data_IF_702651713076
#
_entry.id   IF_702651713076
#
_cell.length_a   1.000
_cell.length_b   1.000
_cell.length_c   1.000
_cell.angle_alpha   90.00
_cell.angle_beta   90.00
_cell.angle_gamma   90.00
#
_symmetry.space_group_name_H-M   'P 1'
#
loop_
_entity.id
_entity.type
_entity.pdbx_description
1 polymer ?
#
# COMPACT_ATOMS: atom_id res chain seq x y z
N UNK A 1 -19.28 -4.87 11.49
CA UNK A 1 -18.95 -4.39 10.54
C UNK A 1 -18.60 -5.84 9.57
N UNK A 2 -17.32 -5.93 10.59
CA UNK A 2 -16.65 -7.50 9.54
C UNK A 2 -18.18 -8.84 9.36
N UNK A 3 -18.74 -8.78 10.88
CA UNK A 3 -19.64 -10.02 10.55
C UNK A 3 -20.99 -9.41 9.64
N UNK A 4 -21.49 -8.34 9.86
CA UNK A 4 -22.09 -8.00 8.62
C UNK A 4 -21.87 -7.85 7.26
N UNK A 5 -20.78 -7.33 6.92
CA UNK A 5 -20.16 -8.00 5.44
C UNK A 5 -20.42 -8.81 5.03
N UNK A 6 -19.90 -10.20 5.91
CA UNK A 6 -20.11 -11.71 5.96
C UNK A 6 -21.62 -12.04 5.75
N UNK A 7 -22.40 -11.28 6.21
CA UNK A 7 -23.78 -11.84 6.13
C UNK A 7 -24.65 -11.17 5.03
N UNK A 8 -23.92 -10.20 4.56
CA UNK A 8 -24.69 -9.52 3.06
C UNK A 8 -24.10 -10.27 1.95
N UNK A 9 -22.86 -11.47 2.09
CA UNK A 9 -22.50 -12.13 1.13
C UNK A 9 -23.19 -13.42 1.47
N UNK A 10 -23.69 -13.75 1.98
CA UNK A 10 -24.56 -14.86 3.01
C UNK A 10 -22.92 -16.16 2.81
N UNK A 11 -21.98 -15.45 3.36
CA UNK A 11 -20.91 -16.25 4.08
C UNK A 11 -20.71 -16.42 5.43
N UNK A 12 -20.05 -17.21 5.98
CA UNK A 12 -19.97 -17.91 7.79
C UNK A 12 -18.24 -16.99 7.64
N UNK A 13 -17.77 -17.22 8.86
CA UNK A 13 -16.40 -16.97 9.20
C UNK A 13 -15.55 -17.64 8.61
N UNK A 14 -16.08 -19.48 8.38
CA UNK A 14 -15.40 -20.77 8.29
C UNK A 14 -15.43 -21.12 6.93
N UNK A 15 -16.01 -19.90 5.59
CA UNK A 15 -15.60 -19.86 4.46
C UNK A 15 -14.61 -18.74 4.04
N UNK A 16 -14.01 -18.31 5.25
CA UNK A 16 -12.21 -17.33 5.27
C UNK A 16 -11.74 -18.34 4.57
N UNK A 17 -10.77 -17.55 3.49
CA UNK A 17 -9.06 -18.43 2.93
C UNK A 17 -8.28 -17.93 3.32
N UNK A 18 -8.60 -16.70 3.63
CA UNK A 18 -7.13 -15.73 4.22
C UNK A 18 -7.63 -14.59 4.32
N UNK A 19 -7.35 -13.19 5.69
CA UNK A 19 -7.40 -12.25 6.18
C UNK A 19 -6.17 -11.42 5.58
N UNK A 20 -6.45 -10.20 4.78
CA UNK A 20 -5.87 -8.99 4.18
C UNK A 20 -5.96 -7.59 4.99
N UNK A 21 -4.44 -6.79 5.01
CA UNK A 21 -4.48 -5.62 5.88
C UNK A 21 -3.68 -4.86 5.21
N UNK A 22 -4.05 -3.45 5.39
CA UNK A 22 -3.17 -2.69 5.04
C UNK A 22 -1.68 -2.60 6.21
N UNK A 23 -0.35 -2.91 5.83
CA UNK A 23 0.45 -3.09 7.26
C UNK A 23 1.14 -1.54 7.04
N UNK A 24 1.28 -0.55 6.17
CA UNK A 24 1.74 0.67 6.50
C UNK A 24 2.48 0.95 5.15
N UNK A 25 3.34 1.92 5.04
CA UNK A 25 3.30 3.32 6.02
C UNK A 25 1.42 3.64 5.92
N UNK A 26 1.38 4.64 7.41
CA UNK A 26 0.56 5.23 7.48
C UNK A 26 -0.06 5.22 8.75
N UNK A 27 -1.17 5.91 9.25
CA UNK A 27 -1.47 6.14 10.48
C UNK A 27 -1.12 5.55 11.82
N UNK A 28 0.10 5.63 13.13
CA UNK A 28 0.58 4.74 13.75
C UNK A 28 -0.47 3.68 14.21
N UNK A 29 -1.62 4.69 14.83
CA UNK A 29 -2.75 3.54 15.65
C UNK A 29 -3.30 2.63 14.35
N UNK A 30 -3.76 3.22 13.20
CA UNK A 30 -4.70 2.80 12.73
C UNK A 30 -4.28 1.43 12.01
N UNK A 31 -2.77 1.47 11.58
CA UNK A 31 -2.04 0.14 11.24
C UNK A 31 -1.87 -0.90 12.12
N UNK A 32 -1.88 -0.71 13.39
CA UNK A 32 -1.75 -1.47 14.51
C UNK A 32 -3.30 -1.91 14.83
N UNK A 33 -4.46 -1.12 14.40
CA UNK A 33 -5.33 -1.62 15.10
C UNK A 33 -6.02 -2.44 13.44
N UNK A 34 -5.36 -2.19 12.44
CA UNK A 34 -5.62 -3.17 11.13
C UNK A 34 -4.86 -4.44 11.54
N UNK A 35 -3.46 -4.54 11.66
CA UNK A 35 -2.93 -5.42 12.17
C UNK A 35 -3.35 -6.66 13.34
N UNK A 36 -3.82 -5.91 14.69
CA UNK A 36 -4.33 -6.78 15.34
C UNK A 36 -5.89 -7.17 15.26
N UNK A 37 -6.60 -6.48 14.48
CA UNK A 37 -8.05 -7.06 14.00
C UNK A 37 -7.56 -8.32 13.33
N UNK A 38 -6.61 -8.12 12.03
CA UNK A 38 -6.01 -8.84 11.17
C UNK A 38 -5.67 -10.88 11.66
N UNK A 39 -4.39 -10.05 12.82
CA UNK A 39 -4.39 -11.10 13.72
C UNK A 39 -5.27 -12.42 14.25
N UNK A 40 -6.09 -11.30 14.62
CA UNK A 40 -7.70 -11.77 15.77
C UNK A 40 -8.21 -12.97 15.11
N UNK A 41 -8.50 -12.09 13.69
CA UNK A 41 -9.87 -13.15 12.81
C UNK A 41 -8.36 -14.47 12.30
N UNK A 42 -7.43 -14.19 11.63
CA UNK A 42 -6.96 -14.81 11.06
C UNK A 42 -6.24 -16.69 12.26
N UNK A 43 -6.14 -16.43 13.70
CA UNK A 43 -5.50 -17.48 14.91
C UNK A 43 -7.04 -17.64 15.12
N UNK A 44 -8.34 -16.75 15.46
CA UNK A 44 -9.75 -17.37 15.38
C UNK A 44 -10.37 -18.56 14.34
N UNK A 45 -10.02 -18.25 13.45
CA UNK A 45 -10.07 -19.21 12.27
C UNK A 45 -9.41 -19.90 11.33
N UNK A 46 -7.88 -20.03 12.13
CA UNK A 46 -6.73 -21.02 11.46
C UNK A 46 -6.26 -20.41 10.08
N UNK A 47 -6.38 -19.25 9.82
CA UNK A 47 -6.37 -18.98 8.06
C UNK A 47 -5.21 -18.12 8.08
N UNK A 48 -4.55 -18.12 6.77
CA UNK A 48 -3.43 -16.95 5.92
C UNK A 48 -3.73 -15.48 6.57
N UNK A 49 -2.65 -15.10 7.02
CA UNK A 49 -3.05 -13.77 7.44
C UNK A 49 -2.00 -13.29 5.81
N UNK A 50 -2.31 -12.10 5.51
CA UNK A 50 -1.44 -11.42 4.27
C UNK A 50 -1.26 -9.63 4.17
N UNK A 51 0.08 -9.00 4.29
CA UNK A 51 0.42 -7.76 4.99
C UNK A 51 0.19 -7.04 2.89
N UNK A 52 -0.66 -6.06 3.24
CA UNK A 52 0.13 -5.36 2.36
C UNK A 52 0.55 -3.88 1.96
N UNK A 53 1.44 -3.62 1.50
CA UNK A 53 1.86 -2.50 1.64
C UNK A 53 1.07 -1.35 1.55
N UNK A 54 0.79 -0.55 2.58
CA UNK A 54 -0.45 0.99 2.26
C UNK A 54 -0.13 1.36 0.76
N UNK A 55 1.54 1.69 0.62
CA UNK A 55 1.66 2.43 -0.84
C UNK A 55 1.16 1.35 -1.86
N UNK A 56 1.49 0.39 -2.01
CA UNK A 56 1.14 -0.59 -3.25
C UNK A 56 0.04 -0.88 -3.23
N UNK A 57 -1.34 -0.82 -1.93
CA UNK A 57 -2.50 -0.47 -2.58
C UNK A 57 -2.86 0.54 -2.98
N UNK A 58 -2.56 1.46 -2.76
CA UNK A 58 -2.47 2.96 -3.28
C UNK A 58 -2.20 2.90 -4.79
N UNK A 59 -1.25 2.18 -5.22
CA UNK A 59 -0.84 2.36 -6.39
C UNK A 59 -1.57 1.10 -7.45
N UNK A 60 -1.95 -0.06 -6.99
CA UNK A 60 -3.23 -0.48 -7.16
C UNK A 60 -4.82 0.23 -7.44
N UNK A 61 -5.18 1.00 -6.47
CA UNK A 61 -6.54 1.28 -6.74
C UNK A 61 -7.02 2.01 -7.72
N UNK A 62 -6.23 2.71 -9.19
CA UNK A 62 -6.26 3.05 -10.39
C UNK A 62 -6.78 1.98 -11.21
N UNK A 63 -7.88 1.90 -12.10
CA UNK A 63 -7.95 0.91 -12.93
C UNK A 63 -6.98 0.96 -14.32
N UNK A 64 -5.82 0.77 -13.80
CA UNK A 64 -5.13 0.83 -15.36
C UNK A 64 -5.25 -0.29 -16.34
N UNK A 65 -5.58 -0.29 -17.30
CA UNK A 65 -5.87 -1.29 -18.39
C UNK A 65 -4.36 -1.71 -19.16
N UNK A 66 -3.17 -1.17 -18.76
CA UNK A 66 -1.74 -1.87 -19.48
C UNK A 66 -0.58 -1.52 -18.33
N UNK A 67 0.29 -2.41 -18.76
CA UNK A 67 1.55 -2.19 -17.60
C UNK A 67 2.29 -0.88 -17.53
N UNK A 68 2.34 -0.34 -16.63
CA UNK A 68 2.66 1.05 -16.10
C UNK A 68 3.35 0.90 -14.75
N UNK A 69 4.49 1.97 -15.18
CA UNK A 69 5.67 2.21 -13.96
C UNK A 69 4.95 3.23 -13.03
N UNK A 70 4.65 2.81 -12.30
CA UNK A 70 3.88 3.95 -11.15
C UNK A 70 4.57 4.68 -10.16
N UNK A 71 5.20 5.89 -9.92
CA UNK A 71 5.34 6.48 -8.77
C UNK A 71 4.21 6.51 -7.77
N UNK A 72 4.25 5.56 -6.77
CA UNK A 72 3.46 6.19 -5.43
C UNK A 72 4.00 6.98 -4.49
N UNK A 73 3.13 8.31 -3.94
CA UNK A 73 3.34 9.15 -3.23
C UNK A 73 2.36 9.66 -2.26
N UNK A 74 2.74 9.96 -1.02
CA UNK A 74 1.27 10.42 -0.02
C UNK A 74 2.07 10.97 1.22
N UNK A 75 1.29 11.59 1.87
CA UNK A 75 1.57 12.46 2.80
C UNK A 75 2.43 11.89 3.94
N UNK A 76 3.19 12.45 4.10
CA UNK A 76 4.01 11.70 5.69
C UNK A 76 3.80 12.15 6.94
N UNK A 77 3.31 13.34 6.76
CA UNK A 77 3.26 14.85 7.51
C UNK A 77 4.65 15.24 7.73
N UNK A 78 4.65 16.21 8.78
CA UNK A 78 6.12 16.99 9.11
C UNK A 78 7.09 17.20 7.53
N UNK A 79 6.45 17.88 6.18
CA UNK A 79 7.09 18.12 5.41
C UNK A 79 7.85 17.49 4.72
N UNK A 80 7.21 15.21 4.92
CA UNK A 80 7.80 14.57 4.15
C UNK A 80 6.89 13.88 3.67
N UNK A 81 7.29 12.63 2.75
CA UNK A 81 6.32 11.83 1.91
C UNK A 81 6.86 10.48 1.88
N UNK A 82 5.98 10.00 1.86
CA UNK A 82 6.14 8.47 2.01
C UNK A 82 5.97 8.12 0.20
N UNK A 83 7.32 7.05 0.15
CA UNK A 83 6.74 7.06 -1.48
C UNK A 83 7.75 5.44 -2.23
N UNK A 84 7.33 5.16 -3.09
CA UNK A 84 7.74 4.23 -3.95
C UNK A 84 7.53 4.19 -5.42
N UNK A 85 8.42 3.34 -6.03
CA UNK A 85 8.07 2.76 -7.55
C UNK A 85 7.82 1.76 -7.51
N UNK A 86 6.94 1.22 -8.30
CA UNK A 86 6.36 -0.03 -8.54
C UNK A 86 6.53 -0.45 -10.30
N UNK A 87 6.21 -1.12 -10.79
CA UNK A 87 5.36 -1.78 -12.30
C UNK A 87 4.36 -2.65 -12.07
N UNK A 88 3.52 -2.05 -12.53
CA UNK A 88 2.00 -2.84 -12.89
C UNK A 88 1.75 -3.82 -13.91
N UNK A 89 1.27 -4.85 -14.06
CA UNK A 89 1.25 -5.36 -14.65
C UNK A 89 -0.70 -4.94 -15.36
N UNK A 90 -1.08 -5.40 -16.49
CA UNK A 90 -1.61 -5.41 -17.19
C UNK A 90 -3.36 -5.49 -16.89
N UNK A 91 -3.33 -6.64 -15.32
CA UNK A 91 -3.90 -7.14 -14.44
C UNK A 91 -4.26 -6.00 -14.06
N UNK A 92 -3.14 -4.95 -13.21
CA UNK A 92 -2.74 -4.33 -12.33
C UNK A 92 -2.35 -4.73 -10.95
N UNK A 93 -1.44 -6.08 -11.14
CA UNK A 93 -0.85 -6.60 -10.29
C UNK A 93 0.48 -5.87 -9.99
N UNK A 94 1.24 -6.05 -9.05
CA UNK A 94 2.29 -5.41 -8.70
C UNK A 94 3.65 -6.69 -9.50
N UNK A 95 3.92 -6.55 -10.37
CA UNK A 95 5.11 -7.18 -11.32
C UNK A 95 6.49 -6.69 -10.35
N UNK A 96 7.01 -6.01 -10.77
CA UNK A 96 7.92 -5.43 -9.88
C UNK A 96 8.03 -4.03 -9.01
N UNK A 97 8.86 -4.36 -7.72
CA UNK A 97 9.25 -3.23 -6.75
C UNK A 97 10.16 -2.37 -7.80
N UNK A 98 10.12 -1.38 -8.48
CA UNK A 98 11.69 -0.54 -8.98
C UNK A 98 12.47 0.17 -7.58
N UNK A 99 11.30 0.65 -6.78
CA UNK A 99 12.08 1.49 -5.59
C UNK A 99 11.34 1.18 -4.38
N UNK A 100 12.05 0.64 -3.78
CA UNK A 100 11.36 0.54 -1.96
C UNK A 100 10.65 1.18 -1.60
N UNK A 101 10.17 0.90 -0.43
CA UNK A 101 9.04 2.26 0.16
C UNK A 101 9.85 2.82 1.01
N UNK A 102 9.78 4.09 1.00
CA UNK A 102 10.79 5.43 1.60
C UNK A 102 9.77 6.42 2.36
N UNK A 103 10.74 6.89 3.17
CA UNK A 103 9.96 8.64 4.12
C UNK A 103 11.12 9.23 3.79
N UNK A 104 10.68 10.18 2.89
CA UNK A 104 11.57 11.52 2.40
C UNK A 104 11.23 13.23 2.59
N UNK A 105 12.37 13.61 2.34
CA UNK A 105 11.33 15.47 1.85
C UNK A 105 11.03 15.13 0.34
N UNK A 106 9.94 16.06 0.00
CA UNK A 106 9.14 15.66 -1.24
C UNK A 106 10.26 16.27 -2.38
N UNK A 107 11.53 17.20 -1.68
CA UNK A 107 12.30 17.58 -2.62
C UNK A 107 13.01 16.45 -3.54
N UNK A 108 13.85 15.32 -2.59
CA UNK A 108 14.36 14.49 -2.60
C UNK A 108 13.79 13.43 -3.23
N UNK A 109 12.84 13.59 -3.57
CA UNK A 109 11.86 12.46 -4.68
C UNK A 109 12.47 12.06 -6.01
N UNK A 110 13.20 11.12 -6.29
CA UNK A 110 13.53 11.04 -7.70
C UNK A 110 12.88 9.45 -8.13
N UNK A 111 13.24 9.19 -9.68
CA UNK A 111 12.58 8.28 -10.28
C UNK A 111 13.87 7.95 -11.66
N UNK A 112 13.28 6.92 -12.03
CA UNK A 112 14.26 6.19 -13.22
C UNK A 112 14.10 7.07 -14.25
N UNK A 113 14.97 8.02 -15.12
CA UNK A 113 14.65 8.70 -16.08
C UNK A 113 14.48 8.32 -17.84
N UNK A 114 14.67 6.85 -17.58
CA UNK A 114 14.76 6.34 -19.03
C UNK A 114 12.95 5.34 -19.37
N UNK A 115 11.92 5.83 -18.50
CA UNK A 115 11.25 5.30 -18.30
C UNK A 115 9.93 5.88 -18.72
N UNK A 116 8.62 5.24 -18.94
CA UNK A 116 6.97 6.52 -19.27
C UNK A 116 6.56 6.13 -17.62
N UNK A 117 6.23 7.15 -16.79
CA UNK A 117 5.83 7.35 -15.11
C UNK A 117 4.61 7.77 -15.54
N UNK A 118 3.50 7.19 -14.35
CA UNK A 118 2.42 7.61 -14.00
C UNK A 118 2.61 8.02 -12.49
N UNK A 119 1.79 9.00 -11.86
CA UNK A 119 1.72 9.27 -10.48
C UNK A 119 0.56 8.69 -9.45
N UNK A 120 1.02 8.10 -8.74
CA UNK A 120 -0.67 7.83 -8.20
C UNK A 120 -0.45 8.59 -6.51
N UNK A 121 -1.23 9.21 -6.45
CA UNK A 121 -1.00 10.61 -5.01
C UNK A 121 -2.14 10.74 -4.25
N UNK A 122 -1.71 10.46 -2.90
CA UNK A 122 -2.64 11.03 -1.99
C UNK A 122 -2.39 12.59 -1.21
N UNK A 123 -3.19 13.34 -1.34
CA UNK A 123 -3.34 14.55 -0.59
C UNK A 123 -2.03 15.42 -1.31
N UNK A 124 -1.78 15.24 -2.45
CA UNK A 124 -0.88 16.01 -3.76
C UNK A 124 -0.59 17.35 -3.28
N UNK A 125 -1.67 18.32 -3.19
CA UNK A 125 -1.67 19.43 -2.71
C UNK A 125 -0.70 19.72 -1.28
N UNK A 126 -0.60 18.94 0.06
CA UNK A 126 0.53 19.03 1.05
C UNK A 126 1.60 19.25 0.75
N UNK A 127 2.19 18.78 -0.81
CA UNK A 127 3.52 18.49 -1.26
C UNK A 127 3.93 19.04 -2.10
N UNK A 128 3.13 19.24 -3.41
CA UNK A 128 3.40 19.40 -4.72
C UNK A 128 4.50 20.70 -4.47
N UNK A 129 4.29 21.76 -4.72
CA UNK A 129 5.18 22.87 -4.13
C UNK A 129 7.03 22.63 -4.31
N UNK A 130 6.97 22.12 -3.64
CA UNK A 130 8.46 21.03 -2.83
C UNK A 130 9.05 20.00 -4.00
N UNK A 131 7.92 19.09 -4.75
CA UNK A 131 8.28 18.02 -5.80
C UNK A 131 9.23 18.74 -6.86
N UNK A 132 10.11 17.78 -7.04
CA UNK A 132 11.01 18.23 -8.38
C UNK A 132 10.63 18.15 -10.00
N UNK A 133 10.11 19.79 -10.63
CA UNK A 133 9.83 20.40 -11.90
C UNK A 133 9.62 18.99 -12.44
N UNK A 134 9.83 18.15 -12.74
CA UNK A 134 10.04 16.61 -13.71
C UNK A 134 8.74 15.95 -13.10
N UNK A 135 8.70 16.15 -11.72
CA UNK A 135 7.47 14.90 -11.39
C UNK A 135 6.09 15.67 -11.58
N UNK A 136 6.09 16.81 -11.05
CA UNK A 136 4.36 17.84 -11.45
C UNK A 136 3.91 17.45 -12.55
N UNK A 137 5.10 17.17 -13.91
CA UNK A 137 4.51 17.26 -15.29
C UNK A 137 3.85 15.55 -15.71
N UNK A 138 4.36 14.51 -14.91
CA UNK A 138 3.49 13.09 -15.08
C UNK A 138 2.29 13.65 -15.15
N UNK A 139 1.89 12.52 -16.21
CA UNK A 139 0.35 11.99 -16.11
C UNK A 139 0.04 11.36 -14.85
N UNK A 140 -0.98 12.11 -13.77
CA UNK A 140 -1.59 12.20 -12.38
C UNK A 140 -2.89 11.30 -11.73
N UNK A 141 -2.64 10.49 -10.97
CA UNK A 141 -4.12 10.45 -10.62
C UNK A 141 -4.36 10.63 -9.24
N UNK A 142 -4.95 11.13 -8.31
CA UNK A 142 -5.32 11.25 -6.97
C UNK A 142 -6.13 10.41 -6.76
N UNK A 143 -5.37 9.28 -5.48
CA UNK A 143 -6.42 8.26 -4.63
C UNK A 143 -6.26 9.07 -3.19
N UNK A 144 -7.06 9.53 -2.87
CA UNK A 144 -6.55 9.78 -0.94
C UNK A 144 -6.54 8.83 0.07
N UNK A 145 -7.49 7.84 -0.18
CA UNK A 145 -7.20 6.75 0.59
C UNK A 145 -6.83 5.19 -0.06
N UNK A 146 -6.34 3.85 0.13
CA UNK A 146 -5.71 2.84 -0.61
C UNK A 146 -7.37 2.19 -0.04
N UNK A 147 -7.88 1.16 -1.15
CA UNK A 147 -9.36 0.72 -0.93
C UNK A 147 -8.52 -0.49 -0.76
N UNK A 148 -9.85 -1.54 0.28
CA UNK A 148 -9.68 -3.14 0.56
C UNK A 148 -9.64 -3.95 -0.76
N UNK A 149 -10.36 -3.32 -1.93
CA UNK A 149 -10.20 -4.33 -3.25
C UNK A 149 -8.88 -4.27 -3.99
N UNK A 150 -7.78 -3.87 -3.69
CA UNK A 150 -6.48 -3.62 -4.36
C UNK A 150 -5.86 -4.48 -3.26
N UNK A 151 -6.24 -4.33 -1.87
CA UNK A 151 -5.80 -5.28 -1.19
C UNK A 151 -6.37 -6.80 -1.01
N UNK A 152 -6.72 -6.91 -1.21
CA UNK A 152 -7.84 -8.67 -1.33
C UNK A 152 -6.86 -8.88 -2.62
N UNK A 153 -7.34 -8.26 -3.75
CA UNK A 153 -6.44 -8.76 -5.43
C UNK A 153 -5.17 -8.88 -5.19
N UNK A 154 -4.23 -7.98 -4.13
CA UNK A 154 -2.79 -8.48 -3.67
C UNK A 154 -2.90 -9.60 -3.13
N UNK A 155 -4.05 -9.93 -1.93
CA UNK A 155 -3.29 -11.37 -1.44
C UNK A 155 -4.05 -12.62 -1.90
N UNK A 156 -4.94 -12.54 -2.78
CA UNK A 156 -5.49 -13.93 -3.52
C UNK A 156 -4.12 -14.18 -4.71
N UNK A 157 -3.83 -13.01 -5.52
CA UNK A 157 -2.43 -13.49 -6.32
C UNK A 157 -1.12 -13.66 -5.40
N UNK A 158 -0.94 -13.34 -4.44
CA UNK A 158 0.24 -13.82 -3.67
C UNK A 158 0.19 -15.03 -3.01
N UNK A 159 -1.41 -15.34 -2.45
CA UNK A 159 -1.36 -16.79 -2.11
C UNK A 159 -1.49 -18.12 -3.27
N UNK A 160 -2.26 -17.48 -4.28
CA UNK A 160 -1.60 -18.29 -5.91
C UNK A 160 -0.57 -18.87 -6.33
N UNK A 161 0.52 -18.25 -5.66
CA UNK A 161 1.71 -17.93 -6.06
C UNK A 161 2.51 -18.56 -5.18
N UNK A 162 2.02 -19.26 -4.16
CA UNK A 162 2.28 -20.16 -2.68
C UNK A 162 2.97 -19.26 -2.20
N UNK A 163 3.03 -17.95 -2.19
CA UNK A 163 3.67 -16.83 -1.20
C UNK A 163 3.04 -17.10 0.53
N UNK A 164 3.81 -17.98 1.55
CA UNK A 164 2.91 -17.75 2.59
C UNK A 164 3.65 -16.63 4.03
N UNK A 165 3.11 -16.40 4.33
CA UNK A 165 3.27 -14.87 5.36
C UNK A 165 2.99 -15.86 6.63
N UNK A 166 4.30 -15.92 7.25
CA UNK A 166 4.05 -16.14 8.78
C UNK A 166 3.61 -15.10 9.70
N UNK A 167 2.53 -15.32 10.75
CA UNK A 167 2.25 -13.99 11.41
C UNK A 167 3.14 -12.80 12.17
N UNK A 168 4.72 -13.37 12.21
CA UNK A 168 5.90 -12.70 12.22
C UNK A 168 6.18 -11.84 10.88
N UNK A 169 5.95 -12.15 10.17
CA UNK A 169 6.03 -11.26 8.61
C UNK A 169 4.51 -10.48 8.75
N UNK A 170 3.74 -10.91 9.29
CA UNK A 170 2.67 -9.89 9.09
C UNK A 170 2.41 -8.35 10.42
N UNK A 171 3.35 -7.97 10.64
CA UNK A 171 3.53 -6.94 11.14
C UNK A 171 3.48 -5.48 10.47
N UNK A 172 2.98 -4.66 11.40
CA UNK A 172 3.10 -3.21 10.79
C UNK A 172 4.50 -2.56 11.20
N UNK A 173 4.71 -2.17 9.25
CA UNK A 173 5.68 -1.64 8.51
C UNK A 173 5.91 0.05 9.13
N UNK A 174 7.31 0.57 10.01
CA UNK A 174 7.42 1.91 9.94
C UNK A 174 8.50 1.97 9.28
N UNK A 175 8.43 2.88 7.98
CA UNK A 175 9.31 3.60 7.30
C UNK A 175 10.42 5.12 8.20
N UNK A 176 9.33 5.56 8.95
CA UNK A 176 10.30 6.34 9.67
C UNK A 176 10.43 5.97 11.77
N UNK A 177 11.81 6.29 11.65
CA UNK A 177 12.23 5.54 13.26
C UNK A 177 11.59 6.19 14.01
N UNK A 178 11.23 5.84 15.21
CA UNK A 178 10.74 6.11 16.11
C UNK A 178 11.69 7.31 17.02
N UNK A 179 12.91 6.63 17.04
CA UNK A 179 13.71 8.18 17.32
C UNK A 179 14.44 9.53 16.33
N UNK A 180 14.06 10.11 16.79
CA UNK A 180 14.93 11.58 15.79
C UNK A 180 15.86 11.50 16.64
N UNK A 181 17.09 11.57 16.70
CA UNK A 181 18.54 12.30 17.07
C UNK A 181 18.03 13.64 16.87
N UNK A 182 18.11 14.53 17.87
CA UNK A 182 17.54 15.87 17.86
C UNK A 182 19.23 15.97 17.80
N UNK A 183 19.93 16.68 16.61
CA UNK A 183 20.81 17.43 16.66
C UNK A 183 21.03 19.03 16.78
#
# INVERSE_FOLDING_TARGET
>A
MAEEMLQQCDLQKSDLDAVAFGSGPGSFNGIRVAASFAHGVAMAQNINIVPCSTLHALAMTPNFTASQNVLVISDARQNEVYWGCVKLSAEGQIEEVIIENKVTKPSDVSIPKEAKWCVVSSRWTHYEECLPSYIKTLPRTTCDYPSALPIAKFARHSLQHEKEFSPAEAMPVYLRSPIREEN
#
